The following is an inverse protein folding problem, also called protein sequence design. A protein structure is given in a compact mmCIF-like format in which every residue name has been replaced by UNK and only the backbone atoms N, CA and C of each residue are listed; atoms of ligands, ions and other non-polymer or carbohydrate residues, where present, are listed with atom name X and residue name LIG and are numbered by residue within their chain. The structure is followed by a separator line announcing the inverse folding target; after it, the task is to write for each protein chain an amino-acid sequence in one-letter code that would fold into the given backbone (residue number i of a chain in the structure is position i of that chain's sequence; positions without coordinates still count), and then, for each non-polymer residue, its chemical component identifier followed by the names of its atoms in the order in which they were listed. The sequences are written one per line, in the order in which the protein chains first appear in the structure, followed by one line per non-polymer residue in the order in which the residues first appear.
data_IF_045018836371
#
_entry.id   IF_045018836371
#
_cell.length_a   1.000
_cell.length_b   1.000
_cell.length_c   1.000
_cell.angle_alpha   90.00
_cell.angle_beta   90.00
_cell.angle_gamma   90.00
#
_symmetry.space_group_name_H-M   'P 1'
#
loop_
_entity.id
_entity.type
_entity.pdbx_description
1 polymer ?
#
# COMPACT_ATOMS: atom_id res chain seq x y z
N UNK A 1 14.69 16.69 -43.74
CA UNK A 1 13.64 15.93 -42.36
C UNK A 1 14.12 16.57 -40.95
N UNK A 2 13.64 17.97 -40.32
CA UNK A 2 13.61 18.10 -39.22
C UNK A 2 12.89 16.84 -38.34
N UNK A 3 13.84 16.22 -37.47
CA UNK A 3 13.60 15.62 -36.15
C UNK A 3 14.08 16.72 -35.07
N UNK A 4 13.02 17.90 -35.49
CA UNK A 4 13.40 18.41 -33.73
C UNK A 4 12.70 17.59 -32.77
N UNK A 5 13.49 17.13 -32.09
CA UNK A 5 13.13 16.26 -30.56
C UNK A 5 12.07 17.03 -29.90
N UNK A 6 10.90 16.67 -30.46
CA UNK A 6 9.81 17.51 -29.22
C UNK A 6 10.02 16.87 -28.19
N UNK A 7 9.62 17.83 -27.29
CA UNK A 7 9.21 17.93 -25.90
C UNK A 7 8.68 16.64 -25.30
N UNK A 8 8.81 15.68 -24.28
CA UNK A 8 8.14 14.68 -23.60
C UNK A 8 6.82 15.12 -23.61
N UNK A 9 6.26 13.88 -24.66
CA UNK A 9 5.21 14.44 -25.10
C UNK A 9 4.16 13.87 -23.35
N UNK A 10 2.91 14.42 -22.50
CA UNK A 10 2.31 14.27 -21.94
C UNK A 10 2.25 12.99 -21.37
N UNK A 11 2.00 12.10 -22.30
CA UNK A 11 1.49 10.64 -21.78
C UNK A 11 3.10 10.36 -21.60
N UNK A 12 4.00 10.59 -21.73
CA UNK A 12 6.11 10.21 -21.66
C UNK A 12 6.00 10.68 -20.05
N UNK A 13 5.71 11.62 -19.74
CA UNK A 13 5.70 12.42 -18.66
C UNK A 13 5.08 11.44 -17.14
N UNK A 14 3.65 11.26 -17.67
CA UNK A 14 2.53 10.42 -17.17
C UNK A 14 3.31 9.12 -16.51
N UNK A 15 4.16 8.31 -18.18
CA UNK A 15 4.73 7.44 -17.41
C UNK A 15 5.88 7.25 -16.67
N UNK A 16 6.53 8.18 -16.98
CA UNK A 16 7.62 8.61 -15.85
C UNK A 16 7.54 8.52 -14.30
N UNK A 17 6.18 9.21 -13.99
CA UNK A 17 5.96 9.46 -12.64
C UNK A 17 5.45 8.27 -12.11
N UNK A 18 4.81 7.42 -12.84
CA UNK A 18 4.01 6.03 -12.76
C UNK A 18 5.10 4.80 -12.29
N UNK A 19 6.55 5.08 -13.42
CA UNK A 19 7.44 4.08 -12.79
C UNK A 19 8.37 5.07 -11.39
N UNK A 20 8.44 5.60 -11.52
CA UNK A 20 8.97 6.42 -9.91
C UNK A 20 8.41 6.03 -8.59
N UNK A 21 7.15 6.08 -9.21
CA UNK A 21 6.23 5.34 -8.08
C UNK A 21 6.37 4.07 -7.66
N UNK A 22 5.97 3.61 -8.27
CA UNK A 22 6.15 1.89 -8.67
C UNK A 22 7.81 1.74 -7.80
N UNK A 23 8.39 2.03 -8.45
CA UNK A 23 10.00 2.14 -7.79
C UNK A 23 10.05 2.46 -6.52
N UNK A 24 9.63 3.07 -5.78
CA UNK A 24 9.48 3.67 -4.68
C UNK A 24 8.70 2.45 -3.46
N UNK A 25 7.20 2.17 -3.97
CA UNK A 25 6.54 1.08 -3.54
C UNK A 25 7.47 -0.09 -3.08
N UNK A 26 8.30 -0.60 -4.37
CA UNK A 26 8.85 -1.83 -4.52
C UNK A 26 10.46 -1.76 -3.61
N UNK A 27 10.82 -0.74 -3.24
CA UNK A 27 11.67 -0.30 -2.49
C UNK A 27 11.53 -0.31 -0.54
N UNK A 28 10.16 -0.32 -0.46
CA UNK A 28 9.33 -0.12 1.06
C UNK A 28 9.90 -1.30 1.82
N UNK A 29 10.33 -1.43 3.09
CA UNK A 29 10.47 -2.48 3.37
C UNK A 29 9.47 -3.51 4.11
N UNK A 30 7.98 -2.95 4.24
CA UNK A 30 6.90 -3.16 4.88
C UNK A 30 6.52 -4.03 3.38
N UNK A 31 6.67 -3.87 2.39
CA UNK A 31 5.76 -4.30 0.83
C UNK A 31 6.90 -5.54 0.82
N UNK A 32 8.12 -5.38 0.98
CA UNK A 32 9.04 -6.63 0.77
C UNK A 32 8.65 -7.42 2.13
N UNK A 33 8.04 -7.41 2.82
CA UNK A 33 7.71 -8.32 4.18
C UNK A 33 6.71 -8.79 3.96
N UNK A 34 5.79 -8.16 3.04
CA UNK A 34 4.18 -8.85 2.79
C UNK A 34 4.55 -9.63 1.57
N UNK A 35 5.33 -9.40 0.45
CA UNK A 35 5.86 -10.20 -0.50
C UNK A 35 6.25 -11.66 -0.14
N UNK A 36 7.23 -11.23 0.93
CA UNK A 36 8.15 -12.11 1.63
C UNK A 36 6.83 -13.72 2.32
N UNK A 37 5.89 -13.00 3.49
CA UNK A 37 5.30 -13.68 3.81
C UNK A 37 4.23 -14.18 2.48
N UNK A 38 3.95 -13.79 1.32
CA UNK A 38 2.77 -14.18 0.35
C UNK A 38 3.47 -14.53 -0.97
N UNK A 39 4.21 -15.57 -0.61
CA UNK A 39 4.70 -16.29 -2.18
C UNK A 39 3.71 -16.06 -2.95
N UNK A 40 3.91 -15.33 -4.47
CA UNK A 40 3.03 -15.40 -5.61
C UNK A 40 1.80 -14.43 -5.60
N UNK A 41 2.17 -13.11 -4.38
CA UNK A 41 1.36 -12.31 -4.88
C UNK A 41 1.96 -11.14 -5.47
N UNK A 42 1.32 -10.90 -6.68
CA UNK A 42 1.69 -9.15 -7.63
C UNK A 42 1.15 -7.91 -7.06
N UNK A 43 1.51 -6.69 -7.52
CA UNK A 43 1.35 -5.32 -7.15
C UNK A 43 0.72 -4.99 -8.21
N UNK A 44 -0.82 -5.10 -8.40
CA UNK A 44 -1.63 -4.77 -9.37
C UNK A 44 -1.40 -3.23 -9.74
N UNK A 45 -1.86 -2.51 -9.13
CA UNK A 45 -2.15 -0.96 -8.90
C UNK A 45 -1.29 -0.37 -8.10
N UNK A 46 -0.48 1.23 -8.23
CA UNK A 46 -0.22 1.93 -7.22
C UNK A 46 -1.17 3.14 -7.44
N UNK A 47 -2.10 3.64 -6.44
CA UNK A 47 -2.74 4.98 -6.50
C UNK A 47 -2.73 5.78 -5.39
N UNK A 48 -2.15 7.09 -5.95
CA UNK A 48 -2.25 8.16 -4.46
C UNK A 48 -3.03 8.15 -3.20
N UNK A 49 -3.00 8.15 -2.54
CA UNK A 49 -4.36 8.26 -1.29
C UNK A 49 -4.03 9.98 -1.21
N UNK A 50 -5.62 10.53 -1.26
CA UNK A 50 -5.72 11.94 -1.42
C UNK A 50 -5.72 12.06 0.06
N UNK A 51 -5.01 13.25 0.26
CA UNK A 51 -4.60 13.84 0.89
C UNK A 51 -3.05 13.42 1.85
N UNK A 52 -1.98 12.37 1.17
CA UNK A 52 -1.06 11.85 1.45
C UNK A 52 0.09 12.63 1.07
N UNK A 53 -0.44 13.37 0.85
CA UNK A 53 1.19 14.29 0.26
C UNK A 53 2.45 14.61 1.77
N UNK A 54 3.56 14.46 1.89
CA UNK A 54 4.39 13.94 2.51
C UNK A 54 4.09 13.30 3.63
N UNK A 55 3.94 11.88 3.29
CA UNK A 55 4.33 11.10 4.31
C UNK A 55 5.91 10.60 3.91
N UNK A 56 6.69 11.54 4.50
CA UNK A 56 8.32 11.48 4.18
C UNK A 56 8.15 10.58 4.86
N UNK A 57 9.03 9.43 5.10
CA UNK A 57 9.60 8.34 5.48
C UNK A 57 9.95 8.63 7.26
N UNK A 58 9.03 8.57 7.95
CA UNK A 58 8.80 8.26 9.33
C UNK A 58 9.05 7.05 10.04
N UNK A 59 10.59 7.31 10.69
CA UNK A 59 10.99 5.75 11.35
C UNK A 59 9.44 4.98 11.45
N UNK A 60 8.79 3.83 11.38
CA UNK A 60 7.77 3.00 12.30
C UNK A 60 8.36 2.51 13.43
N UNK A 61 8.71 3.08 14.47
CA UNK A 61 8.98 3.13 15.56
C UNK A 61 8.41 3.86 16.73
N UNK A 62 7.13 3.43 16.62
CA UNK A 62 6.08 3.96 17.52
C UNK A 62 5.10 2.34 18.03
N UNK A 63 5.80 1.69 18.76
CA UNK A 63 4.96 0.55 19.75
C UNK A 63 3.97 0.40 18.68
N UNK A 64 4.10 -1.08 18.67
CA UNK A 64 3.21 -1.94 18.79
C UNK A 64 2.83 -2.60 20.23
N UNK A 65 1.61 -1.65 20.95
CA UNK A 65 1.96 -2.47 22.66
C UNK A 65 1.13 -2.99 22.15
N UNK A 66 1.21 -4.46 22.23
CA UNK A 66 0.48 -5.59 22.30
C UNK A 66 -0.27 -5.48 23.78
N UNK A 67 -1.66 -4.90 23.31
CA UNK A 67 -2.60 -5.09 23.81
C UNK A 67 -3.37 -5.86 23.43
N UNK A 68 -3.12 -7.16 23.16
CA UNK A 68 -3.90 -8.20 22.89
C UNK A 68 -4.95 -8.00 23.99
N UNK A 69 -5.99 -7.65 24.28
CA UNK A 69 -6.40 -7.61 25.46
C UNK A 69 -7.29 -8.69 25.46
N UNK A 70 -7.19 -10.07 26.05
CA UNK A 70 -7.83 -11.46 26.16
C UNK A 70 -9.48 -11.28 27.28
N UNK A 71 -9.78 -9.95 27.44
CA UNK A 71 -11.02 -9.77 27.88
C UNK A 71 -12.66 -9.71 26.97
N UNK A 72 -12.33 -10.81 25.70
CA UNK A 72 -13.75 -11.31 26.08
C UNK A 72 -15.17 -11.10 26.11
N UNK A 73 -15.19 -10.05 25.60
CA UNK A 73 -16.70 -9.38 25.41
C UNK A 73 -16.98 -9.15 23.88
N UNK A 74 -16.48 -10.08 22.91
CA UNK A 74 -16.76 -10.07 21.73
C UNK A 74 -17.63 -11.76 21.47
N UNK A 75 -18.38 -12.02 22.25
CA UNK A 75 -19.49 -13.21 21.86
C UNK A 75 -19.62 -13.52 20.56
N UNK A 76 -19.32 -13.69 19.65
CA UNK A 76 -20.54 -14.31 17.98
C UNK A 76 -21.37 -14.86 18.25
N UNK A 77 -22.45 -13.59 18.06
CA UNK A 77 -24.36 -13.94 18.12
C UNK A 77 -24.12 -15.13 16.98
N UNK A 78 -24.32 -15.93 17.76
CA UNK A 78 -24.74 -17.32 16.93
C UNK A 78 -25.68 -17.24 16.00
N UNK A 79 -26.12 -17.11 15.04
CA UNK A 79 -26.85 -17.04 14.17
C UNK A 79 -28.69 -18.11 14.44
N UNK A 80 -28.19 -19.19 15.20
CA UNK A 80 -29.00 -20.18 15.46
C UNK A 80 -29.50 -20.32 17.41
N UNK A 81 -29.42 -19.14 17.85
CA UNK A 81 -30.19 -18.76 19.49
C UNK A 81 -31.18 -17.81 18.98
N UNK A 82 -32.18 -18.83 18.19
CA UNK A 82 -33.73 -18.17 18.17
C UNK A 82 -34.79 -18.81 18.47
N UNK A 83 -34.40 -18.59 20.08
CA UNK A 83 -35.33 -19.06 21.15
C UNK A 83 -36.66 -18.71 20.87
N UNK A 84 -37.68 -19.54 20.28
CA UNK A 84 -38.97 -19.63 20.05
C UNK A 84 -39.92 -19.57 21.23
#
# INVERSE_FOLDING_TARGET
ISSEEGEPTVRERLAAEQADRERGVLAHPSVQAILAKFPGAEIVAVRPLEGAGEAEAAPAAAAATDDDDPDGNWEPVDPWDDDF
#
